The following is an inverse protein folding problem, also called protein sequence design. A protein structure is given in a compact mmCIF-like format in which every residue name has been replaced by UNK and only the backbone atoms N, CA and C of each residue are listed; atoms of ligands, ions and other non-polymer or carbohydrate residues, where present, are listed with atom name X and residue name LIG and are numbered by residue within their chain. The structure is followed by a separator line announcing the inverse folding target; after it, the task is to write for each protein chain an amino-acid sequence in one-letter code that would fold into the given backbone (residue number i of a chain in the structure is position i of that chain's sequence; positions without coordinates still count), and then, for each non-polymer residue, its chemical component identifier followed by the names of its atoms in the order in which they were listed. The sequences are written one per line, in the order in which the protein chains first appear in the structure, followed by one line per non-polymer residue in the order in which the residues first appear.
data_IF_449112430159
#
_entry.id   IF_449112430159
#
_cell.length_a   1.000
_cell.length_b   1.000
_cell.length_c   1.000
_cell.angle_alpha   90.00
_cell.angle_beta   90.00
_cell.angle_gamma   90.00
#
_symmetry.space_group_name_H-M   'P 1'
#
loop_
_entity.id
_entity.type
_entity.pdbx_description
1 polymer ?
#
# COMPACT_ATOMS: atom_id res chain seq x y z
N UNK A 1 -11.85 -9.36 12.98
CA UNK A 1 -12.32 -8.85 11.53
C UNK A 1 -12.34 -7.38 11.87
N UNK A 2 -11.66 -6.43 11.09
CA UNK A 2 -11.30 -5.00 10.77
C UNK A 2 -11.56 -4.61 9.34
N UNK A 3 -11.63 -3.63 9.55
CA UNK A 3 -11.78 -2.41 7.59
C UNK A 3 -10.31 -2.67 7.62
N UNK A 4 -10.15 -3.17 6.31
CA UNK A 4 -9.20 -3.33 5.66
C UNK A 4 -8.94 -2.51 4.31
N UNK A 5 -8.13 -1.03 4.44
CA UNK A 5 -8.24 -0.43 3.10
C UNK A 5 -6.96 -0.71 2.39
N UNK A 6 -6.59 -1.02 0.98
CA UNK A 6 -5.57 -2.25 0.39
C UNK A 6 -5.07 -0.93 -0.80
N UNK A 7 -3.96 -0.55 -0.49
CA UNK A 7 -3.50 0.56 -1.29
C UNK A 7 -2.98 0.08 -2.74
N UNK A 8 -3.28 0.16 -3.75
CA UNK A 8 -2.65 -0.37 -5.16
C UNK A 8 -1.57 0.22 -5.23
N UNK A 9 -0.28 0.31 -6.33
CA UNK A 9 0.53 0.85 -6.68
C UNK A 9 0.86 0.29 -8.05
N UNK A 10 1.68 1.09 -9.33
CA UNK A 10 2.04 0.84 -10.37
C UNK A 10 2.96 -0.27 -10.37
N UNK A 11 2.68 -1.01 -10.18
CA UNK A 11 3.84 -2.21 -10.09
C UNK A 11 3.71 -3.58 -11.20
N UNK A 12 3.95 -4.61 -11.32
CA UNK A 12 3.21 -5.92 -12.21
C UNK A 12 2.89 -6.80 -10.78
N UNK A 13 3.34 -6.82 -9.78
CA UNK A 13 2.66 -7.24 -8.76
C UNK A 13 1.67 -6.89 -8.51
N UNK A 14 1.04 -5.93 -9.00
CA UNK A 14 -0.44 -5.95 -8.71
C UNK A 14 -1.54 -6.58 -9.47
N UNK A 15 -0.95 -7.68 -10.68
CA UNK A 15 -1.91 -8.11 -10.93
C UNK A 15 -2.24 -9.58 -9.96
N UNK A 16 -2.11 -9.43 -8.97
CA UNK A 16 -2.33 -9.92 -7.43
C UNK A 16 -3.45 -9.33 -6.73
N UNK A 17 -3.60 -8.58 -7.23
CA UNK A 17 -4.66 -7.59 -6.17
C UNK A 17 -6.27 -8.52 -6.09
N UNK A 18 -6.44 -8.98 -7.32
CA UNK A 18 -7.51 -9.85 -6.83
C UNK A 18 -8.00 -10.60 -6.24
N UNK A 19 -6.39 -11.80 -5.73
CA UNK A 19 -6.17 -12.43 -4.97
C UNK A 19 -6.12 -12.17 -3.48
N UNK A 20 -5.46 -11.12 -3.51
CA UNK A 20 -4.92 -10.50 -1.85
C UNK A 20 -6.70 -10.13 -1.31
N UNK A 21 -7.35 -9.40 -2.20
CA UNK A 21 -8.30 -8.79 -1.77
C UNK A 21 -9.19 -10.20 -1.47
N UNK A 22 -9.70 -11.30 -2.68
CA UNK A 22 -9.97 -12.83 -1.46
C UNK A 22 -9.75 -13.11 -0.94
N UNK A 23 -7.90 -13.00 -0.71
CA UNK A 23 -7.73 -14.10 0.71
C UNK A 23 -7.88 -12.88 2.01
N UNK A 24 -7.93 -11.83 1.82
CA UNK A 24 -8.16 -10.66 2.91
C UNK A 24 -9.73 -11.10 3.65
N UNK A 25 -10.51 -10.89 2.40
CA UNK A 25 -11.89 -10.91 2.53
C UNK A 25 -12.53 -12.01 3.18
N UNK A 26 -11.65 -13.51 2.72
CA UNK A 26 -11.76 -15.02 3.48
C UNK A 26 -11.00 -15.07 4.70
N UNK A 27 -10.33 -14.27 5.46
CA UNK A 27 -10.08 -14.15 6.68
C UNK A 27 -10.70 -13.42 7.47
N UNK A 28 -11.91 -13.16 6.94
CA UNK A 28 -12.84 -12.05 7.71
C UNK A 28 -12.62 -10.32 7.86
N UNK A 29 -12.13 -9.78 6.85
CA UNK A 29 -12.14 -8.42 7.32
C UNK A 29 -13.51 -8.17 5.87
N UNK A 30 -13.50 -6.97 6.15
CA UNK A 30 -14.10 -6.24 5.33
C UNK A 30 -13.12 -5.06 4.51
N UNK A 31 -13.07 -5.38 3.15
CA UNK A 31 -12.11 -4.99 2.17
C UNK A 31 -12.45 -3.41 1.71
N UNK A 32 -11.58 -2.52 1.38
CA UNK A 32 -11.91 -1.66 0.10
C UNK A 32 -10.38 -1.59 -0.24
N UNK A 33 -10.53 -1.62 -1.24
CA UNK A 33 -9.24 -0.83 -2.44
C UNK A 33 -9.43 0.53 -3.35
N UNK A 34 -8.01 1.02 -2.77
CA UNK A 34 -7.50 2.13 -3.48
C UNK A 34 -6.94 1.83 -4.30
N UNK A 35 -6.74 2.18 -5.67
CA UNK A 35 -5.72 1.95 -6.79
C UNK A 35 -4.77 3.45 -7.60
N UNK A 36 -3.77 3.41 -7.65
CA UNK A 36 -3.63 4.76 -8.47
C UNK A 36 -3.59 4.44 -9.66
N UNK A 37 -3.97 5.45 -10.86
CA UNK A 37 -3.76 5.34 -12.30
C UNK A 37 -2.85 3.66 -12.96
N UNK A 38 -1.50 4.19 -12.54
CA UNK A 38 -0.71 3.45 -13.01
C UNK A 38 -0.83 1.30 -12.75
N UNK A 39 -1.52 1.24 -11.45
CA UNK A 39 -1.91 0.00 -11.07
C UNK A 39 -2.95 -0.81 -12.22
N UNK A 40 -3.57 0.15 -12.59
CA UNK A 40 -5.13 -0.51 -13.33
C UNK A 40 -4.67 -1.21 -14.31
N UNK A 41 -3.30 -0.85 -15.26
CA UNK A 41 -2.52 -1.38 -16.34
C UNK A 41 -2.70 -2.89 -15.71
N UNK A 42 -2.74 -3.27 -15.12
CA UNK A 42 -2.13 -5.07 -14.62
C UNK A 42 -3.12 -5.70 -14.00
N UNK A 43 -4.33 -5.34 -13.79
CA UNK A 43 -5.63 -6.14 -13.44
C UNK A 43 -6.77 -5.13 -13.59
N UNK A 44 -8.10 -6.00 -13.68
CA UNK A 44 -9.36 -5.71 -13.92
C UNK A 44 -9.87 -5.18 -12.92
N UNK A 45 -10.24 -3.45 -12.64
CA UNK A 45 -10.95 -3.35 -11.53
C UNK A 45 -12.15 -4.01 -10.89
N UNK A 46 -12.79 -4.37 -12.03
CA UNK A 46 -14.10 -5.33 -11.90
C UNK A 46 -13.68 -6.80 -11.16
N UNK A 47 -12.53 -7.52 -11.26
CA UNK A 47 -12.32 -8.41 -10.27
C UNK A 47 -12.15 -8.31 -8.91
N UNK A 48 -12.49 -7.24 -8.84
CA UNK A 48 -12.16 -6.77 -6.80
C UNK A 48 -13.72 -5.98 -6.50
N UNK A 49 -13.97 -7.02 -5.82
CA UNK A 49 -15.74 -6.40 -4.87
C UNK A 49 -17.18 -6.40 -6.15
N UNK A 50 -16.09 -6.48 -7.58
CA UNK A 50 -17.61 -6.33 -8.84
C UNK A 50 -18.37 -7.11 -9.35
N UNK A 51 -19.27 -6.88 -9.87
CA UNK A 51 -20.67 -8.47 -9.93
C UNK A 51 -20.72 -8.05 -11.54
N UNK A 52 -21.13 -9.18 -12.41
CA UNK A 52 -20.94 -9.19 -13.85
C UNK A 52 -19.96 -8.38 -14.86
N UNK A 53 -18.40 -8.14 -14.30
CA UNK A 53 -17.87 -7.34 -14.98
C UNK A 53 -18.21 -6.12 -14.93
N UNK A 54 -18.55 -5.62 -13.47
CA UNK A 54 -19.27 -4.10 -13.31
C UNK A 54 -18.11 -3.85 -11.89
N UNK A 55 -17.72 -2.77 -12.14
CA UNK A 55 -17.03 -2.17 -10.61
C UNK A 55 -17.79 -1.84 -9.96
N UNK A 56 -17.54 -2.14 -8.32
CA UNK A 56 -18.12 -1.71 -7.56
C UNK A 56 -17.56 -0.81 -6.73
N UNK A 57 -17.72 0.66 -7.25
CA UNK A 57 -17.42 1.97 -6.45
C UNK A 57 -17.17 1.97 -4.89
N UNK A 58 -18.04 1.37 -4.20
CA UNK A 58 -17.63 0.99 -2.75
C UNK A 58 -16.65 0.72 -2.16
N UNK A 59 -16.34 -0.60 -3.40
CA UNK A 59 -15.09 -1.57 -2.84
C UNK A 59 -14.02 -1.03 -3.58
N UNK A 60 -13.75 -0.88 -4.99
CA UNK A 60 -12.75 -0.53 -5.56
C UNK A 60 -12.84 1.17 -5.94
N UNK A 61 -11.95 2.12 -5.43
CA UNK A 61 -11.82 3.16 -5.75
C UNK A 61 -10.90 3.55 -6.37
N UNK A 62 -11.27 3.89 -7.69
CA UNK A 62 -10.05 4.63 -8.38
C UNK A 62 -10.20 6.24 -8.47
N UNK A 63 -9.09 6.65 -8.96
CA UNK A 63 -8.52 8.55 -9.01
C UNK A 63 -9.87 9.43 -9.07
N UNK A 64 -10.14 9.20 -10.12
CA UNK A 64 -11.59 9.98 -10.92
C UNK A 64 -12.56 9.93 -9.97
N UNK A 65 -12.85 8.76 -8.71
CA UNK A 65 -13.68 9.34 -7.57
C UNK A 65 -13.58 10.16 -6.58
N UNK A 66 -12.15 10.38 -6.29
CA UNK A 66 -12.00 11.11 -5.79
C UNK A 66 -12.59 12.89 -6.20
N UNK A 67 -12.89 13.10 -7.70
CA UNK A 67 -13.25 14.62 -7.96
C UNK A 67 -14.54 13.90 -8.48
N UNK A 68 -15.62 13.94 -8.37
CA UNK A 68 -16.75 13.23 -8.77
C UNK A 68 -17.74 14.34 -10.05
N UNK A 69 -17.30 15.49 -10.10
CA UNK A 69 -18.16 16.40 -10.73
C UNK A 69 -16.88 17.13 -11.29
N UNK A 70 -17.42 18.25 -12.56
CA UNK A 70 -16.33 18.77 -13.08
C UNK A 70 -16.10 20.40 -12.03
N UNK A 71 -17.02 20.48 -10.62
CA UNK A 71 -16.78 21.45 -10.07
C UNK A 71 -17.25 21.10 -8.34
N UNK A 72 -16.95 21.42 -7.60
CA UNK A 72 -17.30 21.19 -6.12
C UNK A 72 -18.45 21.48 -5.66
N UNK A 73 -19.68 21.10 -5.59
CA UNK A 73 -20.94 21.55 -4.67
C UNK A 73 -20.64 21.38 -3.33
N UNK A 74 -21.33 22.30 -2.64
CA UNK A 74 -21.39 21.67 -0.96
C UNK A 74 -22.17 20.73 -0.65
N UNK A 75 -21.24 19.83 0.00
CA UNK A 75 -22.25 18.12 0.34
C UNK A 75 -21.55 17.40 -0.55
N UNK A 76 -20.58 17.60 -1.45
CA UNK A 76 -19.56 16.60 -2.00
C UNK A 76 -19.03 15.37 -1.48
N UNK A 77 -18.88 14.57 -1.87
CA UNK A 77 -18.17 13.31 -0.91
C UNK A 77 -16.73 13.53 -1.11
N UNK A 78 -15.96 13.74 0.04
CA UNK A 78 -14.68 13.62 0.25
C UNK A 78 -14.07 12.02 0.24
N UNK A 79 -13.74 11.77 -0.39
CA UNK A 79 -13.44 10.02 -0.34
C UNK A 79 -12.45 9.50 0.08
N UNK A 80 -10.96 10.19 -0.35
CA UNK A 80 -10.05 10.57 1.04
C UNK A 80 -10.34 10.28 3.02
N UNK A 81 -11.33 11.03 3.01
CA UNK A 81 -11.39 11.25 4.70
C UNK A 81 -12.47 10.16 4.91
N UNK A 82 -13.54 9.84 3.86
CA UNK A 82 -14.24 8.54 4.51
C UNK A 82 -13.85 7.34 4.27
N UNK A 83 -12.66 7.05 3.37
CA UNK A 83 -11.44 5.78 3.75
C UNK A 83 -11.29 5.69 4.50
N UNK A 84 -10.40 7.14 5.24
CA UNK A 84 -8.77 7.05 5.96
C UNK A 84 -9.98 6.98 7.81
N UNK A 85 -11.71 7.23 7.74
CA UNK A 85 -12.52 7.27 9.19
C UNK A 85 -12.89 6.00 8.65
N UNK A 86 -13.13 5.09 7.80
CA UNK A 86 -13.98 3.77 7.75
C UNK A 86 -12.86 2.69 8.01
N UNK A 87 -11.33 2.91 7.53
CA UNK A 87 -10.18 2.22 7.99
C UNK A 87 -9.46 1.97 9.33
N UNK A 88 -9.11 1.01 9.55
CA UNK A 88 -8.80 0.53 10.95
C UNK A 88 -7.14 -0.11 10.73
N UNK A 89 -6.92 -0.27 9.17
CA UNK A 89 -5.41 -0.39 9.00
C UNK A 89 -5.29 -0.38 7.28
N UNK A 90 -4.31 0.40 7.18
CA UNK A 90 -4.20 0.61 5.30
C UNK A 90 -3.12 -0.45 5.06
N UNK A 91 -3.27 -0.88 4.05
CA UNK A 91 -2.09 -1.89 3.75
C UNK A 91 -2.14 -1.46 2.26
N UNK A 92 -0.62 -1.47 2.19
CA UNK A 92 -0.13 -0.63 0.87
C UNK A 92 0.61 -1.77 0.00
N UNK A 93 -0.05 -2.30 -1.09
CA UNK A 93 0.10 -3.91 -1.68
C UNK A 93 -0.47 -4.25 -2.97
N UNK A 94 0.56 -3.67 -3.90
CA UNK A 94 2.21 -3.76 -3.85
C UNK A 94 2.08 -2.13 -3.62
N UNK A 95 3.46 -1.80 -3.28
CA UNK A 95 4.23 -0.64 -3.16
C UNK A 95 5.66 -0.32 -3.76
N UNK A 96 4.91 0.49 -5.04
CA UNK A 96 5.99 0.80 -6.01
C UNK A 96 7.34 1.86 -5.65
N UNK A 97 8.17 2.33 -5.71
CA UNK A 97 9.02 3.54 -5.66
C UNK A 97 8.61 4.54 -6.08
N UNK A 98 7.87 4.99 -6.70
CA UNK A 98 7.40 6.21 -7.43
C UNK A 98 6.39 6.95 -5.73
N UNK A 99 5.47 5.52 -5.60
CA UNK A 99 4.14 6.35 -4.68
C UNK A 99 4.88 6.09 -2.86
N UNK A 100 6.37 4.82 -2.96
CA UNK A 100 7.12 5.06 -1.49
C UNK A 100 7.66 6.81 -1.31
N UNK A 101 8.18 6.96 -2.42
CA UNK A 101 8.83 8.71 -2.51
C UNK A 101 8.14 9.49 -2.41
N UNK A 102 6.44 9.23 -2.98
CA UNK A 102 5.68 10.54 -2.59
C UNK A 102 5.02 10.27 -0.94
N UNK A 103 4.80 9.31 -0.63
CA UNK A 103 4.79 8.75 0.78
C UNK A 103 5.91 9.49 2.05
N UNK A 104 7.10 9.27 1.69
CA UNK A 104 8.01 9.53 2.38
C UNK A 104 8.40 11.34 2.63
N UNK A 105 8.19 11.69 1.41
CA UNK A 105 7.63 13.63 1.39
C UNK A 105 6.54 14.33 1.22
N UNK A 106 5.39 13.24 1.43
CA UNK A 106 4.33 13.98 1.70
C UNK A 106 3.40 14.68 0.38
N UNK A 107 3.62 14.17 -0.90
CA UNK A 107 2.88 14.53 -1.59
C UNK A 107 1.43 13.94 -1.90
N UNK A 108 0.57 14.17 -2.49
CA UNK A 108 -0.99 13.58 -2.07
C UNK A 108 -1.49 14.22 -3.23
N UNK A 109 -1.23 14.06 -4.56
CA UNK A 109 -1.47 14.22 -5.80
C UNK A 109 -2.87 13.11 -6.44
N UNK A 110 -2.67 12.43 -5.59
CA UNK A 110 -4.08 11.19 -5.90
C UNK A 110 -4.72 10.99 -4.77
N UNK A 111 -5.77 10.03 -5.42
CA UNK A 111 -7.10 9.36 -4.05
C UNK A 111 -5.83 8.82 -2.76
N UNK A 112 -4.98 7.59 -2.86
CA UNK A 112 -4.42 7.12 -2.43
C UNK A 112 -3.39 7.89 -1.17
N UNK A 113 -2.55 8.33 -2.17
CA UNK A 113 -1.76 9.87 -1.08
C UNK A 113 -2.70 10.95 -0.91
N UNK A 114 -3.53 10.85 -0.70
CA UNK A 114 -4.66 12.02 -0.11
C UNK A 114 -4.55 11.67 1.09
N UNK A 115 -5.48 10.11 0.67
CA UNK A 115 -5.78 8.90 1.88
C UNK A 115 -3.71 8.90 3.12
N UNK A 116 -3.44 8.63 2.51
CA UNK A 116 -1.89 8.88 3.47
C UNK A 116 -1.74 9.71 4.04
N UNK A 117 -1.83 11.55 3.35
CA UNK A 117 -1.78 12.14 3.78
C UNK A 117 -2.49 12.80 4.99
N UNK A 118 -4.10 12.04 4.94
CA UNK A 118 -4.89 11.99 6.10
C UNK A 118 -4.51 11.24 7.26
N UNK A 119 -4.00 10.33 6.99
CA UNK A 119 -4.35 9.19 7.46
C UNK A 119 -3.63 9.31 9.18
N UNK A 120 -4.32 8.63 10.35
CA UNK A 120 -4.16 8.80 11.59
C UNK A 120 -2.93 7.95 11.67
N UNK A 121 -2.05 8.86 12.00
CA UNK A 121 -0.49 7.89 12.89
C UNK A 121 -0.77 6.86 13.93
N UNK A 122 -1.69 6.99 14.51
CA UNK A 122 -1.98 5.73 15.85
C UNK A 122 -2.58 4.27 14.94
N UNK A 123 -3.74 4.45 13.68
CA UNK A 123 -3.74 3.44 13.22
C UNK A 123 -2.46 2.31 12.67
N UNK A 124 -2.49 1.36 12.35
CA UNK A 124 -1.13 0.29 11.82
C UNK A 124 -1.15 0.75 9.78
N UNK A 125 -0.60 0.53 9.76
CA UNK A 125 -0.30 0.53 7.95
C UNK A 125 0.77 -0.98 8.07
N UNK A 126 0.41 -1.29 6.71
CA UNK A 126 1.35 -2.65 6.01
C UNK A 126 1.92 -2.10 4.82
N UNK A 127 3.14 -2.43 4.68
CA UNK A 127 3.52 -2.02 3.20
C UNK A 127 4.55 -3.19 2.93
N UNK A 128 3.84 -3.18 1.63
CA UNK A 128 4.27 -4.62 0.58
C UNK A 128 5.27 -3.93 -0.21
N UNK A 129 6.73 -3.55 -0.14
CA UNK A 129 7.80 -3.53 -1.68
C UNK A 129 7.37 -4.18 -2.57
N UNK A 130 7.52 -3.61 -3.80
CA UNK A 130 7.34 -4.38 -5.07
C UNK A 130 8.27 -3.57 -6.34
N UNK A 131 9.22 -3.98 -6.47
CA UNK A 131 9.82 -2.95 -7.51
C UNK A 131 10.99 -3.60 -7.98
N UNK A 132 11.89 -3.39 -9.13
CA UNK A 132 13.33 -3.72 -9.49
C UNK A 132 14.21 -4.01 -8.70
N UNK A 133 15.25 -4.82 -8.77
CA UNK A 133 16.32 -5.06 -7.27
C UNK A 133 17.21 -3.72 -7.38
N UNK A 134 17.58 -2.87 -8.39
CA UNK A 134 18.34 -2.16 -8.58
C UNK A 134 17.18 -0.71 -7.68
N UNK A 135 16.06 -0.45 -8.24
CA UNK A 135 14.98 0.40 -7.55
C UNK A 135 15.22 -0.26 -5.74
N UNK A 136 15.18 -1.04 -5.33
CA UNK A 136 15.14 -1.68 -4.27
C UNK A 136 16.14 -1.14 -3.75
N UNK A 137 17.75 -1.43 -3.98
CA UNK A 137 18.94 -0.88 -3.49
C UNK A 137 19.17 0.07 -3.81
N UNK A 138 18.44 1.21 -4.50
CA UNK A 138 18.91 2.35 -4.66
C UNK A 138 19.06 3.27 -3.60
N UNK A 139 19.81 3.90 -3.33
CA UNK A 139 20.09 5.05 -1.54
C UNK A 139 19.08 5.75 -1.46
N UNK A 140 18.07 6.39 -2.33
CA UNK A 140 16.97 7.02 -2.28
C UNK A 140 15.69 6.11 -1.07
N UNK A 141 15.72 5.14 -2.02
CA UNK A 141 14.98 4.12 -1.18
C UNK A 141 14.88 3.63 0.35
N UNK A 142 16.39 3.50 0.55
CA UNK A 142 16.38 3.61 2.27
C UNK A 142 16.61 4.82 3.26
N UNK A 143 16.61 5.36 1.94
CA UNK A 143 16.15 7.46 2.40
C UNK A 143 14.82 7.03 2.96
N UNK A 144 14.07 7.01 2.14
CA UNK A 144 12.38 7.16 2.31
C UNK A 144 11.91 6.16 3.09
N UNK A 145 12.08 4.99 3.61
CA UNK A 145 12.12 4.14 4.60
C UNK A 145 12.68 4.49 5.61
N UNK A 146 13.49 4.97 5.82
CA UNK A 146 14.26 5.84 6.99
C UNK A 146 13.18 6.55 7.13
N UNK A 147 12.87 7.93 6.40
CA UNK A 147 12.18 9.15 6.87
C UNK A 147 10.77 8.24 7.14
N UNK A 148 9.74 7.59 6.63
CA UNK A 148 9.09 6.92 7.10
C UNK A 148 9.12 6.42 8.34
N UNK A 149 9.82 5.89 8.60
CA UNK A 149 9.98 4.85 9.68
C UNK A 149 10.60 6.17 11.53
N UNK A 150 10.57 6.81 10.79
CA UNK A 150 11.09 8.40 11.72
C UNK A 150 9.89 8.53 12.00
N UNK A 151 8.89 8.73 11.12
CA UNK A 151 7.25 9.42 11.34
C UNK A 151 6.48 8.75 12.24
N UNK A 152 6.57 7.51 12.06
CA UNK A 152 6.02 5.89 13.04
C UNK A 152 6.89 5.63 14.34
N UNK A 153 7.65 6.70 14.31
CA UNK A 153 8.13 6.30 16.19
C UNK A 153 9.69 5.53 16.18
N UNK A 154 10.03 5.05 14.97
CA UNK A 154 11.19 4.05 15.10
C UNK A 154 12.69 4.98 15.52
N UNK A 155 12.81 5.96 15.48
CA UNK A 155 13.88 6.94 16.06
C UNK A 155 14.82 6.74 15.23
N UNK A 156 16.11 6.93 15.57
CA UNK A 156 17.17 6.97 14.26
C UNK A 156 17.95 5.67 13.96
N UNK A 157 17.99 5.60 12.46
CA UNK A 157 18.40 4.16 11.79
C UNK A 157 19.36 4.34 11.48
N UNK A 158 20.77 3.65 11.41
CA UNK A 158 22.08 4.16 10.82
C UNK A 158 22.10 4.26 9.63
N UNK A 159 22.83 4.61 9.09
CA UNK A 159 23.25 4.74 7.46
C UNK A 159 23.92 3.91 7.07
N UNK A 160 24.35 3.41 7.87
CA UNK A 160 25.27 1.57 7.62
C UNK A 160 24.73 0.51 6.91
N UNK A 161 22.87 0.23 7.66
CA UNK A 161 22.69 -0.76 7.49
C UNK A 161 22.07 -0.55 5.97
N UNK A 162 22.43 -1.89 5.79
CA UNK A 162 21.38 -2.36 4.30
C UNK A 162 20.16 -2.73 4.27
N UNK A 163 19.27 -2.82 3.12
CA UNK A 163 17.95 -2.78 3.24
C UNK A 163 17.50 -3.77 4.11
N UNK A 164 17.50 -4.96 4.18
CA UNK A 164 17.05 -5.92 5.14
C UNK A 164 17.43 -6.04 6.71
N UNK A 165 18.90 -5.15 6.95
CA UNK A 165 18.59 -4.93 8.51
C UNK A 165 17.66 -3.28 8.75
N UNK A 166 18.20 -3.10 7.67
CA UNK A 166 16.80 -1.69 7.67
C UNK A 166 14.98 -2.17 8.22
N UNK A 167 15.04 -2.73 7.71
CA UNK A 167 13.58 -3.67 6.96
C UNK A 167 13.30 -4.18 8.05
N UNK A 168 14.29 -4.74 9.40
CA UNK A 168 14.18 -5.63 10.40
C UNK A 168 14.21 -4.43 11.44
N UNK A 169 14.89 -3.35 11.35
CA UNK A 169 14.75 -2.28 12.46
C UNK A 169 13.41 -1.96 12.41
N UNK A 170 13.03 -1.10 11.26
CA UNK A 170 11.97 -0.55 11.32
C UNK A 170 10.82 -1.42 11.83
N UNK A 171 10.57 -2.71 11.72
CA UNK A 171 9.64 -3.49 12.37
C UNK A 171 10.03 -4.16 13.55
N UNK A 172 11.25 -3.58 14.18
CA UNK A 172 11.13 -3.84 15.61
C UNK A 172 10.83 -2.85 16.55
N UNK A 173 10.92 -1.10 15.35
CA UNK A 173 10.66 -0.29 16.50
C UNK A 173 9.57 0.49 15.93
N UNK A 174 9.15 0.26 15.22
CA UNK A 174 8.18 1.69 14.50
C UNK A 174 6.76 0.72 15.29
N UNK A 175 6.15 1.56 15.88
CA UNK A 175 4.84 1.15 16.79
C UNK A 175 3.86 0.70 15.78
N UNK A 176 3.09 1.27 14.73
CA UNK A 176 2.47 1.67 13.70
C UNK A 176 2.23 1.23 12.42
N UNK A 177 3.85 0.53 12.04
CA UNK A 177 4.59 0.38 11.06
C UNK A 177 4.95 -0.89 10.60
N UNK A 178 4.41 -1.54 9.81
CA UNK A 178 4.94 -2.91 9.49
C UNK A 178 5.44 -3.16 7.77
N UNK A 179 6.90 -3.37 7.62
CA UNK A 179 6.80 -3.69 6.32
C UNK A 179 7.21 -5.15 5.93
N UNK A 180 6.79 -5.72 5.08
CA UNK A 180 6.57 -7.45 4.58
C UNK A 180 7.44 -7.59 3.22
N UNK A 181 8.46 -8.01 3.12
CA UNK A 181 8.95 -8.17 2.12
C UNK A 181 10.37 -7.04 1.65
N UNK A 182 10.44 -6.56 0.80
CA UNK A 182 10.56 -7.52 -0.40
C UNK A 182 10.82 -9.03 -0.38
N UNK A 183 11.03 -9.86 -0.94
CA UNK A 183 11.32 -11.04 -1.00
C UNK A 183 12.40 -11.01 -2.51
N UNK A 184 13.31 -11.98 -2.65
CA UNK A 184 14.34 -12.78 -3.73
C UNK A 184 13.50 -13.57 -4.25
N UNK A 185 13.25 -13.30 -6.15
CA UNK A 185 12.56 -14.42 -6.92
C UNK A 185 13.22 -13.48 -8.37
N UNK A 186 12.49 -14.62 -9.21
CA UNK A 186 12.71 -14.16 -10.75
C UNK A 186 11.82 -12.66 -10.68
N UNK A 187 11.87 -11.70 -11.42
CA UNK A 187 11.62 -10.35 -11.77
C UNK A 187 10.97 -10.53 -13.30
N UNK A 188 9.65 -9.65 -12.79
CA UNK A 188 9.30 -9.46 -14.52
C UNK A 188 10.28 -8.68 -15.62
N UNK A 189 11.70 -8.54 -15.17
CA UNK A 189 12.29 -8.52 -15.86
C UNK A 189 13.31 -8.68 -16.80
N UNK A 190 13.47 -10.41 -16.16
CA UNK A 190 13.73 -11.56 -15.82
C UNK A 190 15.25 -11.74 -15.40
N UNK A 191 15.25 -10.16 -14.24
CA UNK A 191 16.71 -10.66 -13.14
C UNK A 191 16.15 -11.25 -11.94
N UNK A 192 17.50 -11.93 -11.77
CA UNK A 192 16.77 -12.76 -10.10
C UNK A 192 17.81 -11.73 -9.20
N UNK A 193 16.73 -11.88 -8.40
CA UNK A 193 17.17 -10.56 -7.04
C UNK A 193 15.56 -9.87 -5.92
N UNK A 194 16.37 -9.57 -4.89
CA UNK A 194 14.83 -8.67 -4.10
C UNK A 194 14.53 -7.56 -4.87
N UNK A 195 13.12 -7.63 -4.33
CA UNK A 195 12.30 -6.45 -5.06
C UNK A 195 11.18 -6.94 -5.58
N UNK A 196 10.77 -8.59 -5.61
CA UNK A 196 9.54 -8.89 -5.56
C UNK A 196 8.49 -8.89 -4.07
N UNK A 197 7.08 -8.26 -4.34
CA UNK A 197 6.60 -8.42 -3.59
C UNK A 197 6.09 -10.26 -2.78
N UNK A 198 6.02 -9.70 -1.56
CA UNK A 198 5.84 -10.67 -0.52
C UNK A 198 4.78 -11.51 -0.84
N UNK A 199 4.66 -12.90 -0.69
CA UNK A 199 3.36 -13.57 -1.11
C UNK A 199 2.12 -13.36 0.17
N UNK A 200 1.51 -13.43 -0.83
CA UNK A 200 0.00 -12.93 -0.74
C UNK A 200 -0.55 -13.99 0.84
N UNK A 201 -0.41 -15.02 1.20
CA UNK A 201 -0.79 -15.44 2.58
C UNK A 201 0.82 -14.63 3.82
N UNK A 202 2.23 -13.97 3.59
CA UNK A 202 2.18 -13.23 4.46
C UNK A 202 2.03 -11.95 4.78
N UNK A 203 1.44 -11.42 3.79
CA UNK A 203 0.98 -9.83 3.49
C UNK A 203 -0.56 -10.31 4.36
N UNK A 204 -1.60 -10.92 4.48
CA UNK A 204 -2.75 -11.56 4.45
C UNK A 204 -2.30 -11.84 6.53
N UNK A 205 -0.88 -12.29 6.71
CA UNK A 205 -0.77 -12.69 8.06
C UNK A 205 -0.46 -11.53 8.90
N UNK A 206 0.03 -10.74 8.15
CA UNK A 206 0.92 -9.54 8.56
C UNK A 206 -0.58 -8.06 8.84
N UNK A 207 -1.26 -8.60 8.14
CA UNK A 207 -2.88 -7.65 8.49
C UNK A 207 -3.32 -8.27 9.50
N UNK A 208 -3.48 -9.49 10.07
CA UNK A 208 -4.29 -10.19 11.01
C UNK A 208 -3.28 -9.48 12.09
N UNK A 209 -1.79 -9.42 12.23
CA UNK A 209 -1.28 -9.27 13.70
C UNK A 209 -1.16 -8.10 14.00
N UNK A 210 -1.36 -6.97 12.83
CA UNK A 210 -1.61 -5.62 12.85
C UNK A 210 -3.06 -4.93 13.65
N UNK A 211 -3.74 -6.07 13.70
CA UNK A 211 -5.21 -5.55 14.23
C UNK A 211 -5.68 -6.76 14.82
N UNK A 212 -5.23 -7.27 15.48
CA UNK A 212 -5.32 -8.31 16.54
C UNK A 212 -5.16 -7.76 17.88
#
# INVERSE_FOLDING_TARGET
MANVLLGVTGSVAAVRTPLLFRQLTAAGHAVKVVATPASVYFFDPAEVGGANGVRDPDVMILDGDEWPGERYARGDRVVHIDLRTWADVFVLAPLDANTLAKLAVGLSDNALTCVWRAWDWAKPVVLAPAMNTLMWQHPLTRKHLRSLAADFGAGHIPASFDEEQLVAQINDRAKALRIVGPISKALACGDIGVGAMAEVPDIVAAVGAAVG
#
